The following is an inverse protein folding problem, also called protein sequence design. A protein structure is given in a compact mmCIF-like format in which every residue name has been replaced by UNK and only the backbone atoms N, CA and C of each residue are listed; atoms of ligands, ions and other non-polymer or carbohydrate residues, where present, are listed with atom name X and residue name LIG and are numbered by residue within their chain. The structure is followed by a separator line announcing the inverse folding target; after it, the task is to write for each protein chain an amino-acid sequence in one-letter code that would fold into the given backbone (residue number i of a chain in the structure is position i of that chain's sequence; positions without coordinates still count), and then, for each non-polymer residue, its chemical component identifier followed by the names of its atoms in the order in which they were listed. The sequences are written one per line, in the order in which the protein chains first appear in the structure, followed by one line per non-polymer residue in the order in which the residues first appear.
data_IF_964750104605
#
_entry.id   IF_964750104605
#
_cell.length_a   1.000
_cell.length_b   1.000
_cell.length_c   1.000
_cell.angle_alpha   90.00
_cell.angle_beta   90.00
_cell.angle_gamma   90.00
#
_symmetry.space_group_name_H-M   'P 1'
#
loop_
_entity.id
_entity.type
_entity.pdbx_description
1 polymer ?
#
# COMPACT_ATOMS: atom_id res chain seq x y z
N UNK A 1 -27.92 4.62 24.87
CA UNK A 1 -27.82 4.66 23.82
C UNK A 1 -27.24 5.68 23.46
N UNK A 2 -26.20 6.27 22.57
CA UNK A 2 -25.51 6.86 21.99
C UNK A 2 -25.46 7.02 20.31
N UNK A 3 -26.48 8.08 20.46
CA UNK A 3 -26.69 8.51 19.12
C UNK A 3 -25.38 8.55 17.99
N UNK A 4 -24.97 7.34 16.96
CA UNK A 4 -24.19 7.58 16.41
C UNK A 4 -24.60 8.42 15.05
N UNK A 5 -24.19 9.73 15.01
CA UNK A 5 -24.29 10.84 13.67
C UNK A 5 -23.80 10.24 12.81
N UNK A 6 -23.82 9.74 11.76
CA UNK A 6 -23.02 9.45 10.70
C UNK A 6 -22.57 11.23 10.38
N UNK A 7 -21.64 10.91 10.06
CA UNK A 7 -20.85 13.05 9.46
C UNK A 7 -19.46 12.67 9.69
N UNK A 8 -19.08 13.57 8.33
CA UNK A 8 -17.70 13.73 8.25
C UNK A 8 -16.39 13.81 9.46
N UNK A 9 -17.05 14.62 10.57
CA UNK A 9 -16.38 14.42 11.94
C UNK A 9 -16.01 13.06 12.30
N UNK A 10 -17.17 11.82 12.14
CA UNK A 10 -16.95 10.83 13.12
C UNK A 10 -16.51 9.65 12.38
N UNK A 11 -16.05 10.03 11.02
CA UNK A 11 -15.47 9.27 10.10
C UNK A 11 -15.92 8.36 9.45
N UNK A 12 -17.70 8.27 9.66
CA UNK A 12 -18.31 7.16 9.84
C UNK A 12 -19.45 7.27 8.73
N UNK A 13 -19.22 6.44 7.36
CA UNK A 13 -19.58 7.01 6.26
C UNK A 13 -20.58 5.83 6.36
N UNK A 14 -21.88 6.16 5.96
CA UNK A 14 -23.58 5.19 5.38
C UNK A 14 -23.36 4.09 3.97
N UNK A 15 -22.48 4.97 3.11
CA UNK A 15 -22.39 3.96 1.55
C UNK A 15 -20.76 4.47 1.19
N UNK A 16 -20.72 3.13 0.43
CA UNK A 16 -19.20 2.65 -0.11
C UNK A 16 -18.40 3.57 -0.50
N UNK A 17 -19.32 4.32 -1.34
CA UNK A 17 -18.41 4.99 -2.53
C UNK A 17 -17.99 6.35 -1.80
N UNK A 18 -18.33 6.65 -0.59
CA UNK A 18 -17.52 7.78 0.01
C UNK A 18 -16.30 7.13 0.34
N UNK A 19 -15.96 5.83 1.15
CA UNK A 19 -14.67 5.51 1.16
C UNK A 19 -13.65 4.87 -0.17
N UNK A 20 -14.55 5.12 -0.94
CA UNK A 20 -13.90 4.80 -2.11
C UNK A 20 -13.31 6.14 -2.64
N UNK A 21 -13.90 6.76 -2.55
CA UNK A 21 -13.35 8.14 -2.99
C UNK A 21 -12.32 8.84 -1.74
N UNK A 22 -12.33 9.08 -0.63
CA UNK A 22 -11.38 9.03 0.47
C UNK A 22 -9.81 7.87 0.51
N UNK A 23 -9.87 6.80 -0.19
CA UNK A 23 -9.22 5.65 -0.13
C UNK A 23 -8.41 6.54 -1.83
N UNK A 24 -9.23 6.49 -3.00
CA UNK A 24 -8.50 7.52 -3.94
C UNK A 24 -8.12 8.75 -3.85
N UNK A 25 -8.23 9.53 -3.14
CA UNK A 25 -7.88 10.97 -2.80
C UNK A 25 -6.61 10.43 -1.85
N UNK A 26 -6.54 10.03 -1.12
CA UNK A 26 -5.34 9.30 0.14
C UNK A 26 -4.19 8.82 -0.61
N UNK A 27 -4.42 7.65 -2.05
CA UNK A 27 -3.47 7.67 -3.15
C UNK A 27 -3.29 8.67 -3.89
N UNK A 28 -3.78 9.90 -4.44
CA UNK A 28 -3.38 11.07 -4.47
C UNK A 28 -2.59 11.67 -4.53
N UNK A 29 -2.60 11.94 -2.70
CA UNK A 29 -1.80 12.46 -1.99
C UNK A 29 -0.48 12.12 -1.60
N UNK A 30 -0.55 10.73 -1.32
CA UNK A 30 0.78 9.86 -1.34
C UNK A 30 1.61 9.84 -2.87
N UNK A 31 1.09 9.36 -3.81
CA UNK A 31 1.30 10.05 -5.32
C UNK A 31 2.27 11.29 -5.04
N UNK A 32 1.29 12.74 -5.15
CA UNK A 32 1.91 13.88 -5.01
C UNK A 32 3.12 14.16 -4.07
N UNK A 33 3.11 13.35 -2.69
CA UNK A 33 4.16 13.69 -1.76
C UNK A 33 5.61 12.20 -2.36
N UNK A 34 5.34 11.31 -3.25
CA UNK A 34 6.20 10.67 -3.97
C UNK A 34 6.78 11.75 -4.95
N UNK A 35 6.24 12.54 -5.75
CA UNK A 35 6.41 13.07 -6.87
C UNK A 35 8.03 14.19 -6.36
N UNK A 36 7.12 15.10 -4.79
CA UNK A 36 7.72 16.16 -4.90
C UNK A 36 9.17 15.56 -4.17
N UNK A 37 9.47 14.60 -3.39
CA UNK A 37 10.35 14.08 -2.54
C UNK A 37 11.01 13.08 -3.62
N UNK A 38 11.07 12.61 -4.86
CA UNK A 38 11.42 12.35 -5.99
C UNK A 38 12.35 13.98 -6.45
N UNK A 39 11.51 14.91 -6.46
CA UNK A 39 12.34 15.74 -7.00
C UNK A 39 13.30 17.02 -6.15
N UNK A 40 12.77 16.52 -4.63
CA UNK A 40 13.76 17.38 -3.99
C UNK A 40 15.49 17.05 -3.26
N UNK A 41 16.21 17.42 -2.60
CA UNK A 41 17.58 16.85 -2.44
C UNK A 41 17.15 15.35 -1.60
N UNK A 42 16.20 15.26 -0.89
CA UNK A 42 16.15 14.39 -0.44
C UNK A 42 16.10 13.01 -1.80
N UNK A 43 15.43 13.04 -2.37
CA UNK A 43 15.15 12.10 -3.53
C UNK A 43 16.51 11.88 -4.12
N UNK A 44 17.30 13.00 -4.24
CA UNK A 44 18.29 12.96 -5.42
C UNK A 44 19.53 12.51 -4.35
N UNK A 45 19.64 12.98 -3.10
CA UNK A 45 20.77 11.76 -2.30
C UNK A 45 20.48 10.15 -2.06
N UNK A 46 18.70 10.11 -1.60
CA UNK A 46 18.29 8.64 -1.97
C UNK A 46 18.54 7.95 -2.94
N UNK A 47 18.90 8.29 -4.08
CA UNK A 47 19.09 7.97 -5.24
C UNK A 47 20.80 7.90 -4.99
N UNK A 48 21.28 8.58 -5.13
CA UNK A 48 22.82 8.42 -4.51
C UNK A 48 23.33 7.28 -3.78
N UNK A 49 22.66 7.15 -3.09
CA UNK A 49 22.77 6.08 -1.63
C UNK A 49 22.05 5.02 -2.23
N UNK A 50 21.28 4.53 -2.87
CA UNK A 50 20.60 3.52 -4.09
C UNK A 50 21.95 2.78 -5.03
N UNK A 51 22.12 3.89 -5.79
CA UNK A 51 24.06 3.72 -6.78
C UNK A 51 24.61 2.90 -6.16
N UNK A 52 25.59 3.64 -4.97
CA UNK A 52 26.86 3.49 -4.54
C UNK A 52 26.43 4.12 -3.32
N UNK A 53 26.59 3.56 -1.84
CA UNK A 53 26.47 3.57 -0.92
C UNK A 53 28.08 4.46 -0.46
N UNK A 54 29.08 3.61 -0.86
CA UNK A 54 30.49 4.40 -0.41
C UNK A 54 30.74 5.39 -0.87
N UNK A 55 31.03 5.39 -2.48
CA UNK A 55 30.88 6.77 -3.17
C UNK A 55 30.21 7.87 -2.93
N UNK A 56 28.73 7.76 -2.14
CA UNK A 56 27.79 9.15 -1.66
C UNK A 56 28.34 9.46 -0.56
N UNK A 57 28.82 8.32 0.72
CA UNK A 57 29.72 9.21 1.92
C UNK A 57 30.78 9.45 1.46
N UNK A 58 31.96 8.90 0.52
CA UNK A 58 33.11 9.32 -0.12
C UNK A 58 32.72 11.34 -0.75
N UNK A 59 31.46 11.57 -1.39
CA UNK A 59 31.01 12.79 -1.37
C UNK A 59 30.39 13.36 -0.79
N UNK A 60 30.82 13.10 0.88
CA UNK A 60 29.98 13.64 2.36
C UNK A 60 28.28 13.45 2.14
N UNK A 61 27.64 12.88 1.42
CA UNK A 61 26.36 12.96 1.86
C UNK A 61 25.93 11.69 3.34
N UNK A 62 25.09 12.54 4.15
CA UNK A 62 24.62 11.64 5.29
C UNK A 62 24.53 9.86 5.72
N UNK A 63 24.51 9.45 4.70
CA UNK A 63 23.84 8.44 4.11
C UNK A 63 22.62 7.47 5.50
N UNK A 64 23.58 8.04 6.49
CA UNK A 64 22.25 6.68 7.69
C UNK A 64 21.07 7.99 7.93
N UNK A 65 21.56 9.52 7.88
CA UNK A 65 20.37 10.25 7.97
C UNK A 65 19.62 10.59 7.05
N UNK A 66 19.88 10.50 5.93
CA UNK A 66 18.69 9.92 4.27
C UNK A 66 18.27 8.95 4.66
N UNK A 67 18.84 7.61 4.80
CA UNK A 67 17.94 6.53 5.04
C UNK A 67 16.84 6.28 6.33
N UNK A 68 17.47 7.08 7.24
CA UNK A 68 16.33 7.36 8.44
C UNK A 68 14.99 8.31 8.03
N UNK A 69 15.49 9.21 7.36
CA UNK A 69 14.77 10.05 7.15
C UNK A 69 13.19 9.94 5.66
N UNK A 70 13.96 8.73 4.81
CA UNK A 70 13.34 7.79 3.94
C UNK A 70 12.64 6.93 4.83
N UNK A 71 13.26 6.15 5.00
CA UNK A 71 12.33 5.00 6.15
C UNK A 71 11.02 5.40 7.06
N UNK A 72 11.56 6.85 7.92
CA UNK A 72 10.37 7.92 8.54
C UNK A 72 9.36 7.96 7.81
N UNK A 73 9.71 8.54 6.61
CA UNK A 73 8.17 9.09 5.87
C UNK A 73 7.39 8.05 5.18
N UNK A 74 8.26 6.97 4.80
CA UNK A 74 7.24 5.27 4.81
C UNK A 74 6.67 4.84 5.22
N UNK A 75 6.97 5.21 6.60
CA UNK A 75 6.28 4.86 7.86
C UNK A 75 5.02 5.58 8.32
N UNK A 76 5.50 6.92 8.17
CA UNK A 76 4.41 7.54 8.46
C UNK A 76 3.56 7.49 7.48
N UNK A 77 3.52 7.34 5.88
CA UNK A 77 2.84 6.72 5.01
C UNK A 77 1.94 6.19 5.21
N UNK A 78 2.79 4.75 5.38
CA UNK A 78 1.91 3.23 5.62
C UNK A 78 1.44 3.49 6.89
N UNK A 79 1.41 3.95 7.79
CA UNK A 79 0.89 4.08 8.79
C UNK A 79 -0.43 4.91 8.54
N UNK A 80 -0.92 5.80 8.30
CA UNK A 80 -1.86 6.60 7.60
C UNK A 80 -2.82 5.32 7.07
N UNK A 81 -1.98 5.27 5.77
CA UNK A 81 -3.21 4.08 4.75
C UNK A 81 -3.43 2.75 5.73
N UNK A 82 -2.91 2.12 6.68
CA UNK A 82 -2.94 1.13 7.93
C UNK A 82 -4.05 1.81 8.52
N UNK A 83 -4.34 2.75 8.77
CA UNK A 83 -5.55 3.30 9.39
C UNK A 83 -6.97 3.35 8.69
N UNK A 84 -7.07 3.85 7.65
CA UNK A 84 -7.88 3.80 6.41
C UNK A 84 -8.24 2.89 6.24
N UNK A 85 -7.20 1.78 6.07
CA UNK A 85 -7.55 0.60 5.54
C UNK A 85 -8.35 -0.51 6.81
N UNK A 86 -8.33 -0.42 8.18
CA UNK A 86 -8.67 -0.68 9.04
C UNK A 86 -10.20 -0.13 9.36
N UNK A 87 -10.10 1.32 8.98
CA UNK A 87 -12.07 1.40 9.20
C UNK A 87 -12.58 1.04 8.11
N UNK A 88 -12.05 1.00 6.52
CA UNK A 88 -12.84 0.14 5.50
C UNK A 88 -13.52 -0.88 6.04
N UNK A 89 -12.65 -1.95 6.59
CA UNK A 89 -12.43 -3.19 7.39
C UNK A 89 -13.76 -3.49 8.20
N UNK A 90 -13.99 -2.27 9.09
CA UNK A 90 -14.44 -2.03 10.34
C UNK A 90 -14.78 -3.24 11.03
N UNK A 91 -14.02 -4.20 10.94
CA UNK A 91 -13.75 -5.30 11.37
C UNK A 91 -12.20 -5.69 11.86
N UNK A 92 -11.48 -5.78 13.00
CA UNK A 92 -10.08 -6.24 12.77
C UNK A 92 -9.94 -7.69 13.39
N UNK A 93 -10.17 -8.93 12.75
CA UNK A 93 -9.85 -9.91 13.14
C UNK A 93 -7.96 -10.15 13.03
N UNK A 94 -7.39 -10.34 13.71
CA UNK A 94 -5.89 -10.58 14.60
C UNK A 94 -5.03 -11.08 13.02
N UNK A 95 -6.01 -12.68 13.53
CA UNK A 95 -5.45 -13.96 12.57
C UNK A 95 -5.59 -13.61 11.00
N UNK A 96 -7.11 -12.88 10.51
CA UNK A 96 -6.75 -12.56 8.85
C UNK A 96 -5.74 -11.20 8.59
N UNK A 97 -5.91 -10.44 9.36
CA UNK A 97 -4.67 -9.40 8.84
C UNK A 97 -3.31 -9.41 8.80
N UNK A 98 -2.93 -10.31 10.19
CA UNK A 98 -1.51 -10.54 10.10
C UNK A 98 -1.12 -11.90 9.44
N UNK A 99 -1.68 -12.64 9.31
CA UNK A 99 -1.16 -13.62 7.93
C UNK A 99 0.14 -13.28 6.89
N UNK A 100 1.08 -12.75 7.38
CA UNK A 100 1.91 -12.99 6.16
C UNK A 100 1.68 -13.45 4.70
N UNK A 101 1.26 -14.90 4.65
CA UNK A 101 0.87 -14.86 3.60
C UNK A 101 -0.15 -14.20 2.39
N UNK A 102 -1.09 -13.83 3.35
CA UNK A 102 -2.55 -13.42 2.85
C UNK A 102 -1.79 -11.68 2.55
N UNK A 103 -1.31 -11.36 3.23
CA UNK A 103 -1.57 -9.22 3.09
C UNK A 103 0.14 -9.42 2.92
N UNK A 104 1.20 -9.81 3.47
CA UNK A 104 2.43 -9.33 3.33
C UNK A 104 3.09 -9.59 2.28
N UNK A 105 2.72 -11.01 1.31
CA UNK A 105 3.32 -11.71 0.49
C UNK A 105 2.41 -10.80 -0.39
N UNK A 106 1.49 -10.57 -0.86
CA UNK A 106 0.75 -10.30 -1.51
C UNK A 106 0.98 -8.65 -1.83
N UNK A 107 1.14 -7.84 -0.76
CA UNK A 107 1.78 -6.82 -1.78
C UNK A 107 3.10 -6.54 -1.85
N UNK A 108 4.29 -7.63 -1.70
CA UNK A 108 5.17 -7.60 -2.20
C UNK A 108 5.19 -7.86 -3.59
N UNK A 109 4.35 -8.98 -3.49
CA UNK A 109 4.30 -9.28 -5.35
C UNK A 109 3.51 -8.31 -6.13
N UNK A 110 2.46 -7.73 -5.75
CA UNK A 110 2.47 -6.40 -6.19
C UNK A 110 3.09 -5.47 -6.26
N UNK A 111 3.99 -5.26 -5.46
CA UNK A 111 4.59 -3.96 -5.86
C UNK A 111 6.08 -4.81 -6.58
N UNK A 112 6.62 -6.05 -6.59
CA UNK A 112 7.66 -6.56 -7.54
C UNK A 112 6.74 -6.31 -9.16
N UNK A 113 5.84 -6.87 -9.31
CA UNK A 113 5.56 -7.13 -10.66
C UNK A 113 5.15 -5.99 -11.41
N UNK A 114 4.58 -4.97 -10.43
CA UNK A 114 4.78 -3.31 -11.00
C UNK A 114 5.35 -2.81 -11.23
N UNK A 115 6.66 -3.29 -10.54
CA UNK A 115 8.47 -2.65 -10.89
C UNK A 115 8.56 -1.83 -9.90
N UNK A 116 9.57 -2.69 -9.04
CA UNK A 116 10.55 -1.82 -8.28
C UNK A 116 11.08 -0.55 -8.32
N UNK A 117 11.00 0.52 -7.87
CA UNK A 117 12.16 1.33 -8.36
C UNK A 117 11.48 2.50 -9.13
N UNK A 118 9.87 1.94 -9.77
CA UNK A 118 9.07 2.77 -10.54
C UNK A 118 7.92 3.92 -9.03
N UNK A 119 7.29 4.30 -9.95
CA UNK A 119 6.98 5.77 -8.55
C UNK A 119 5.06 5.51 -9.16
N UNK A 120 5.14 4.62 -10.67
CA UNK A 120 3.83 4.13 -10.93
C UNK A 120 3.58 2.64 -10.88
N UNK A 121 4.54 2.00 -10.80
CA UNK A 121 4.77 0.37 -10.60
C UNK A 121 3.74 0.02 -9.75
N UNK A 122 3.68 0.21 -8.28
CA UNK A 122 2.67 -0.38 -7.46
C UNK A 122 1.66 -0.35 -8.16
N UNK A 123 0.76 0.85 -8.38
CA UNK A 123 -0.40 1.19 -8.95
C UNK A 123 -1.41 0.49 -9.45
N UNK A 124 -0.07 0.34 -11.00
CA UNK A 124 -0.47 0.02 -12.21
C UNK A 124 -0.29 -1.81 -11.40
N UNK A 125 0.72 -2.45 -10.82
CA UNK A 125 0.37 -3.72 -10.59
C UNK A 125 -0.84 -4.16 -9.61
N UNK A 126 -1.33 -3.35 -8.47
CA UNK A 126 -2.78 -3.21 -8.31
C UNK A 126 -3.70 -3.13 -9.22
N UNK A 127 -3.54 -2.34 -10.34
CA UNK A 127 -4.99 -2.24 -11.10
C UNK A 127 -5.28 -2.93 -11.94
N UNK A 128 -4.16 -3.73 -12.29
CA UNK A 128 -4.06 -5.16 -13.41
C UNK A 128 -4.22 -6.56 -12.41
N UNK A 129 -3.69 -6.70 -11.38
CA UNK A 129 -3.51 -8.13 -10.76
C UNK A 129 -4.57 -8.22 -10.18
N UNK A 130 -5.40 -7.39 -9.31
CA UNK A 130 -6.64 -7.04 -8.78
C UNK A 130 -7.65 -7.24 -9.14
N UNK A 131 -8.14 -6.81 -10.11
CA UNK A 131 -9.20 -7.40 -11.47
C UNK A 131 -9.06 -8.44 -12.12
N UNK A 132 -7.71 -8.55 -12.10
CA UNK A 132 -7.45 -10.30 -12.65
C UNK A 132 -7.76 -11.44 -11.55
N UNK A 133 -7.00 -11.10 -10.57
CA UNK A 133 -7.20 -12.40 -9.23
C UNK A 133 -8.98 -12.51 -9.26
N UNK A 134 -9.92 -11.51 -9.21
CA UNK A 134 -11.32 -11.30 -8.96
C UNK A 134 -11.72 -12.16 -10.17
N UNK A 135 -11.30 -11.96 -11.34
CA UNK A 135 -11.65 -12.60 -12.34
C UNK A 135 -11.31 -14.05 -12.20
N UNK A 136 -10.02 -14.49 -12.15
CA UNK A 136 -9.34 -15.81 -12.21
C UNK A 136 -10.56 -16.53 -11.40
N UNK A 137 -10.75 -16.00 -10.11
CA UNK A 137 -11.60 -16.39 -8.86
C UNK A 137 -12.81 -16.56 -9.14
N UNK A 138 -13.63 -15.64 -9.69
CA UNK A 138 -15.22 -16.25 -10.37
C UNK A 138 -14.54 -17.40 -11.39
N UNK A 139 -14.22 -17.28 -12.24
CA UNK A 139 -13.89 -18.37 -13.15
C UNK A 139 -13.98 -19.83 -12.96
N UNK A 140 -12.93 -19.76 -11.60
CA UNK A 140 -12.34 -21.18 -11.09
C UNK A 140 -13.67 -21.38 -10.19
N UNK A 141 -14.18 -20.55 -9.44
CA UNK A 141 -15.28 -20.45 -8.78
C UNK A 141 -16.85 -21.53 -9.49
N UNK A 142 -17.27 -21.31 -10.76
CA UNK A 142 -18.18 -21.38 -11.32
C UNK A 142 -17.78 -23.16 -12.16
N UNK A 143 -16.33 -23.47 -12.12
CA UNK A 143 -15.78 -24.16 -12.64
C UNK A 143 -15.83 -25.39 -11.84
N UNK A 144 -15.08 -25.40 -10.81
CA UNK A 144 -14.39 -26.54 -9.87
C UNK A 144 -15.14 -26.50 -8.40
N UNK A 145 -16.32 -26.24 -7.98
CA UNK A 145 -16.40 -26.35 -6.56
C UNK A 145 -15.49 -26.59 -5.41
N UNK A 146 -14.64 -28.07 -5.66
CA UNK A 146 -13.64 -28.53 -4.38
C UNK A 146 -12.06 -27.35 -4.69
N UNK A 147 -11.52 -26.53 -5.58
CA UNK A 147 -11.02 -25.77 -5.73
C UNK A 147 -10.40 -24.83 -5.26
N UNK A 148 -11.53 -24.01 -4.82
CA UNK A 148 -11.58 -22.65 -3.81
C UNK A 148 -11.36 -23.18 -2.29
N UNK A 149 -11.72 -24.13 -1.93
CA UNK A 149 -11.39 -24.96 -0.68
C UNK A 149 -9.95 -25.03 -0.30
N UNK A 150 -9.19 -25.72 -1.80
CA UNK A 150 -7.78 -25.58 -1.53
C UNK A 150 -6.80 -24.78 -1.79
N UNK A 151 -7.78 -23.66 -2.42
CA UNK A 151 -6.74 -22.44 -2.60
C UNK A 151 -7.12 -21.57 -1.26
N UNK A 152 -8.01 -21.93 -0.28
CA UNK A 152 -8.55 -21.17 0.84
C UNK A 152 -7.78 -21.64 2.00
N UNK A 153 -7.17 -23.01 1.59
CA UNK A 153 -6.60 -24.23 2.78
C UNK A 153 -5.30 -23.76 2.56
N UNK A 154 -4.36 -23.48 2.05
CA UNK A 154 -3.27 -22.82 1.93
C UNK A 154 -2.91 -21.39 2.63
#
# INVERSE_FOLDING_TARGET
MIPFKAGFANMIFRERWQYALLMLGFVAVVMAICVAVRRSRLGYYLLAVREDEDAARAAGIPVLAVKLKGMALSAALTSVGGTLFTMYLRYIDPPTIFTLPDVGVKFALLSLIGGVGTLWGPLLGAALIVPFENWLRAELADGLPGFSQAILGL
#
